data_IF_511151599688
#
_entry.id   IF_511151599688
#
_cell.length_a   1.000
_cell.length_b   1.000
_cell.length_c   1.000
_cell.angle_alpha   90.00
_cell.angle_beta   90.00
_cell.angle_gamma   90.00
#
_symmetry.space_group_name_H-M   'P 1'
#
loop_
_entity.id
_entity.type
_entity.pdbx_description
1 polymer ?
#
# COMPACT_ATOMS: atom_id res chain seq x y z
N UNK A 1 -12.98 38.89 -2.75
CA UNK A 1 -12.72 38.23 -4.07
C UNK A 1 -12.65 36.48 -3.57
N UNK A 2 -12.20 36.10 -4.47
CA UNK A 2 -12.31 34.50 -4.16
C UNK A 2 -10.81 34.29 -3.80
N UNK A 3 -10.85 32.92 -2.85
CA UNK A 3 -9.32 32.69 -2.40
C UNK A 3 -9.28 31.98 -3.04
N UNK A 4 -8.06 31.30 -3.34
CA UNK A 4 -7.19 30.05 -4.14
C UNK A 4 -7.10 29.35 -2.85
N UNK A 5 -7.21 28.07 -2.56
CA UNK A 5 -6.07 26.99 -1.97
C UNK A 5 -5.87 25.89 -3.09
N UNK A 6 -4.39 25.30 -2.09
CA UNK A 6 -3.72 24.22 -2.45
C UNK A 6 -4.68 22.82 -2.33
N UNK A 7 -4.77 21.95 -2.58
CA UNK A 7 -5.28 20.44 -3.04
C UNK A 7 -3.76 19.97 -1.87
N UNK A 8 -4.66 19.49 -0.48
CA UNK A 8 -3.74 19.01 0.47
C UNK A 8 -3.10 17.21 0.21
N UNK A 9 -3.62 17.05 -1.00
CA UNK A 9 -3.32 15.55 -1.86
C UNK A 9 -2.42 16.24 -2.90
N UNK A 10 -2.78 16.17 -4.23
CA UNK A 10 -1.91 16.50 -5.38
C UNK A 10 -0.94 17.61 -5.51
N UNK A 11 -1.21 19.06 -4.72
CA UNK A 11 -0.46 20.02 -4.73
C UNK A 11 -0.69 21.35 -5.87
N UNK A 12 -2.50 20.61 -6.33
CA UNK A 12 -2.48 22.14 -7.54
C UNK A 12 -3.74 22.92 -6.91
N UNK A 13 -3.82 24.12 -7.52
CA UNK A 13 -4.73 24.57 -7.09
C UNK A 13 -6.27 24.32 -6.89
N UNK A 14 -7.21 24.24 -5.99
CA UNK A 14 -8.51 24.34 -6.10
C UNK A 14 -9.32 25.44 -6.58
N UNK A 15 -10.02 25.49 -7.48
CA UNK A 15 -10.55 26.23 -8.23
C UNK A 15 -11.78 27.09 -7.37
N UNK A 16 -11.69 28.06 -6.82
CA UNK A 16 -12.64 28.43 -5.87
C UNK A 16 -14.41 28.28 -6.01
N UNK A 17 -15.08 27.38 -5.27
CA UNK A 17 -16.55 27.12 -4.79
C UNK A 17 -16.42 25.49 -5.24
N UNK A 18 -15.09 25.00 -6.10
CA UNK A 18 -15.03 23.53 -6.02
C UNK A 18 -14.08 22.81 -4.74
N UNK A 19 -14.18 21.25 -5.09
CA UNK A 19 -13.30 20.32 -4.44
C UNK A 19 -14.32 20.04 -2.93
N UNK A 20 -13.35 19.36 -2.23
CA UNK A 20 -14.30 18.62 -0.74
C UNK A 20 -13.62 18.84 0.05
N UNK A 21 -13.87 19.41 1.47
CA UNK A 21 -13.46 19.17 2.35
C UNK A 21 -13.27 18.17 3.65
N UNK A 22 -12.67 17.34 3.57
CA UNK A 22 -12.50 16.08 4.52
C UNK A 22 -12.26 16.40 6.30
N UNK A 23 -13.33 16.14 6.68
CA UNK A 23 -12.73 16.25 8.14
C UNK A 23 -12.17 14.88 8.89
N UNK A 24 -10.68 14.81 9.33
CA UNK A 24 -10.70 13.83 9.89
C UNK A 24 -11.25 13.44 11.60
N UNK A 25 -10.99 12.53 12.02
CA UNK A 25 -11.68 12.18 13.37
C UNK A 25 -11.18 12.70 14.72
N UNK A 26 -9.83 13.35 14.70
CA UNK A 26 -9.05 14.25 15.34
C UNK A 26 -9.22 15.57 15.19
N UNK A 27 -10.10 15.96 14.27
CA UNK A 27 -9.77 17.35 14.05
C UNK A 27 -9.24 17.90 12.40
N UNK A 28 -8.21 17.57 12.06
CA UNK A 28 -7.53 17.88 11.04
C UNK A 28 -8.17 17.62 9.70
N UNK A 29 -7.88 18.78 8.60
CA UNK A 29 -8.72 19.05 7.50
C UNK A 29 -7.99 18.75 6.43
N UNK A 30 -8.44 17.92 5.55
CA UNK A 30 -7.67 17.95 3.98
C UNK A 30 -8.64 18.27 3.06
N UNK A 31 -8.20 19.23 2.13
CA UNK A 31 -8.85 19.46 1.23
C UNK A 31 -8.56 19.48 -0.15
N UNK A 32 -9.37 18.36 -1.23
CA UNK A 32 -9.23 17.47 -2.35
C UNK A 32 -9.95 18.41 -3.24
N UNK A 33 -9.35 18.94 -4.33
CA UNK A 33 -9.57 19.41 -5.33
C UNK A 33 -10.71 18.61 -6.18
N UNK A 34 -10.61 16.94 -6.19
CA UNK A 34 -11.28 16.20 -7.08
C UNK A 34 -11.87 14.85 -6.29
N UNK A 35 -12.58 14.40 -6.74
CA UNK A 35 -13.11 12.81 -6.08
C UNK A 35 -11.87 11.89 -6.31
N UNK A 36 -10.93 12.01 -7.41
CA UNK A 36 -9.99 11.55 -7.82
C UNK A 36 -8.84 11.29 -7.09
N UNK A 37 -8.59 12.15 -6.15
CA UNK A 37 -7.90 12.53 -5.26
C UNK A 37 -8.24 11.69 -3.72
N UNK A 38 -9.94 12.12 -3.57
CA UNK A 38 -10.49 11.85 -2.33
C UNK A 38 -10.33 10.01 -2.44
N UNK A 39 -10.10 9.50 -3.60
CA UNK A 39 -10.36 7.66 -3.82
C UNK A 39 -9.45 7.25 -4.06
N UNK A 40 -7.88 8.21 -4.49
CA UNK A 40 -7.00 7.52 -4.18
C UNK A 40 -5.98 7.85 -2.41
N UNK A 41 -6.96 8.69 -1.67
CA UNK A 41 -6.43 8.76 -0.35
C UNK A 41 -7.18 7.52 -0.27
N UNK A 42 -8.36 7.54 0.20
CA UNK A 42 -9.12 5.57 0.15
C UNK A 42 -8.47 4.89 0.67
N UNK A 43 -7.85 4.60 -0.89
CA UNK A 43 -7.00 3.39 -1.33
C UNK A 43 -5.39 3.23 -0.56
N UNK A 44 -5.35 4.74 0.36
CA UNK A 44 -4.39 4.69 1.40
C UNK A 44 -2.71 5.12 0.30
N UNK A 45 -3.05 5.02 -1.19
CA UNK A 45 -2.22 5.81 -1.82
C UNK A 45 -1.62 6.99 -1.54
N UNK A 46 -0.71 7.62 -1.23
CA UNK A 46 0.50 8.37 -1.09
C UNK A 46 0.48 9.18 -1.84
N UNK A 47 0.62 11.09 -2.34
CA UNK A 47 0.14 11.43 -3.37
C UNK A 47 1.93 11.66 -3.44
N UNK A 48 3.20 11.95 -2.86
CA UNK A 48 4.31 11.52 -3.41
C UNK A 48 5.08 10.39 -4.05
N UNK A 49 4.26 9.20 -3.70
CA UNK A 49 4.47 8.30 -4.71
C UNK A 49 3.68 8.11 -6.40
N UNK A 50 2.83 8.97 -6.77
CA UNK A 50 2.13 9.45 -7.53
C UNK A 50 2.80 10.52 -8.54
N UNK A 51 3.43 9.96 -9.74
CA UNK A 51 4.36 11.06 -10.69
C UNK A 51 3.65 11.74 -10.83
N UNK A 52 2.18 12.06 -11.56
CA UNK A 52 1.06 12.57 -12.06
C UNK A 52 0.64 13.47 -11.21
N UNK A 53 0.93 13.54 -9.77
CA UNK A 53 0.77 14.57 -8.66
C UNK A 53 2.17 15.62 -8.67
N UNK A 54 1.30 16.65 -8.72
CA UNK A 54 2.13 18.01 -8.09
C UNK A 54 3.25 17.87 -7.41
N UNK A 55 2.91 17.37 -5.87
CA UNK A 55 3.54 16.44 -4.63
C UNK A 55 4.79 16.20 -5.03
N UNK A 56 4.66 14.67 -6.30
CA UNK A 56 5.70 14.08 -6.67
C UNK A 56 6.28 14.51 -7.29
N UNK A 57 6.68 15.70 -7.83
CA UNK A 57 7.07 16.05 -8.96
C UNK A 57 7.71 17.28 -7.95
N UNK A 58 7.50 17.58 -7.23
CA UNK A 58 8.21 18.63 -6.34
C UNK A 58 8.98 17.75 -5.23
N UNK A 59 8.69 16.87 -4.70
CA UNK A 59 9.45 16.27 -3.96
C UNK A 59 10.38 15.52 -4.57
N UNK A 60 10.56 15.49 -5.57
CA UNK A 60 12.19 14.83 -6.17
C UNK A 60 13.44 15.74 -5.93
N UNK A 61 13.09 16.57 -4.67
CA UNK A 61 14.30 17.77 -4.47
C UNK A 61 14.19 17.92 -3.22
N UNK A 62 13.73 17.25 -2.43
CA UNK A 62 13.61 17.68 -0.53
C UNK A 62 13.29 16.04 0.30
N UNK A 63 13.88 15.54 0.44
CA UNK A 63 14.04 14.38 1.91
C UNK A 63 15.45 14.92 1.74
N UNK A 64 15.62 15.41 3.24
CA UNK A 64 17.02 15.21 4.52
C UNK A 64 16.15 13.65 5.13
N UNK A 65 16.76 12.71 4.90
CA UNK A 65 16.42 11.54 5.61
C UNK A 65 17.56 11.33 6.60
N UNK A 66 16.61 11.45 8.09
CA UNK A 66 16.76 11.98 9.37
C UNK A 66 16.98 9.59 9.70
N UNK A 67 18.22 9.18 9.44
CA UNK A 67 18.12 7.59 9.99
C UNK A 67 17.39 7.62 11.20
N UNK A 68 16.35 6.64 11.50
CA UNK A 68 15.93 6.12 12.50
C UNK A 68 16.92 5.30 12.92
N UNK A 69 17.83 5.32 14.21
CA UNK A 69 18.77 4.74 15.05
C UNK A 69 18.36 3.04 15.18
N UNK A 70 18.44 1.99 14.62
CA UNK A 70 18.04 0.86 15.04
C UNK A 70 19.31 0.39 16.09
N UNK A 71 18.89 0.43 17.26
CA UNK A 71 19.99 -0.24 18.63
C UNK A 71 19.24 -1.55 17.94
N UNK A 72 20.31 -2.28 17.63
CA UNK A 72 20.34 -3.83 17.89
C UNK A 72 21.08 -3.92 19.26
N UNK A 73 20.70 -5.12 20.04
CA UNK A 73 21.12 -5.32 21.20
C UNK A 73 20.99 -7.16 21.04
N UNK A 74 22.15 -7.09 20.65
CA UNK A 74 22.76 -8.99 19.76
C UNK A 74 23.60 -9.16 21.52
N UNK A 75 22.81 -9.49 22.11
CA UNK A 75 24.26 -10.42 23.84
C UNK A 75 24.41 -11.75 23.27
N UNK A 76 25.05 -12.21 22.39
CA UNK A 76 25.51 -13.88 22.39
C UNK A 76 25.73 -14.19 23.65
N UNK A 77 25.02 -15.58 24.37
CA UNK A 77 25.20 -16.69 25.02
C UNK A 77 25.19 -18.25 24.52
N UNK A 78 26.31 -19.04 24.08
CA UNK A 78 26.73 -20.21 24.30
C UNK A 78 26.08 -21.22 25.38
N UNK A 79 25.85 -22.54 24.73
CA UNK A 79 26.07 -23.68 25.36
C UNK A 79 24.86 -25.03 24.47
N UNK A 80 25.47 -25.68 23.43
CA UNK A 80 26.03 -27.10 23.88
C UNK A 80 24.83 -27.73 24.41
N UNK A 81 24.25 -29.34 23.81
CA UNK A 81 24.47 -30.41 22.80
C UNK A 81 23.51 -31.23 22.78
N UNK A 82 23.36 -32.63 22.37
CA UNK A 82 23.20 -33.56 21.90
C UNK A 82 21.43 -33.43 21.74
N UNK A 83 21.44 -34.47 20.90
CA UNK A 83 20.85 -36.28 20.48
C UNK A 83 20.26 -36.69 21.46
N UNK A 84 18.56 -37.79 20.46
CA UNK A 84 19.12 -38.75 19.37
C UNK A 84 17.59 -38.89 18.89
N UNK A 85 17.18 -39.42 17.72
CA UNK A 85 16.02 -40.22 17.60
C UNK A 85 14.57 -40.45 18.48
N UNK A 86 13.51 -40.27 16.92
CA UNK A 86 12.80 -41.52 17.45
C UNK A 86 12.00 -41.29 16.04
N UNK A 87 11.97 -42.53 15.06
CA UNK A 87 10.89 -42.85 14.28
C UNK A 87 9.63 -43.25 14.02
N UNK A 88 9.41 -43.71 13.04
CA UNK A 88 8.24 -44.56 13.01
C UNK A 88 6.54 -44.03 13.31
N UNK A 89 5.48 -43.63 12.06
CA UNK A 89 4.67 -44.91 11.46
C UNK A 89 4.08 -44.01 10.24
N UNK A 90 3.97 -45.06 9.12
CA UNK A 90 3.40 -44.25 7.91
C UNK A 90 1.99 -44.62 7.63
N UNK A 91 1.18 -44.14 7.24
CA UNK A 91 0.15 -44.81 5.86
C UNK A 91 -0.34 -43.90 4.96
N UNK A 92 0.00 -43.46 3.89
CA UNK A 92 -0.92 -44.42 2.66
C UNK A 92 -2.17 -44.03 3.23
N UNK A 93 -2.99 -44.04 1.84
CA UNK A 93 -3.00 -43.78 0.21
C UNK A 93 -3.88 -43.21 -0.25
N UNK A 94 -3.90 -42.28 -1.76
CA UNK A 94 -4.80 -42.20 -3.10
C UNK A 94 -5.80 -41.47 -2.57
N UNK A 95 -6.41 -39.80 -3.40
CA UNK A 95 -6.28 -40.54 -4.81
C UNK A 95 -6.14 -39.18 -5.77
N UNK A 96 -5.68 -39.35 -6.91
CA UNK A 96 -5.40 -38.38 -7.98
C UNK A 96 -6.82 -38.48 -9.03
N UNK A 97 -7.21 -37.32 -9.23
CA UNK A 97 -8.00 -37.54 -10.67
C UNK A 97 -8.00 -35.60 -11.40
N UNK A 98 -6.98 -35.82 -11.76
CA UNK A 98 -7.19 -35.10 -13.50
C UNK A 98 -7.74 -34.59 -14.05
N UNK A 99 -7.89 -33.80 -14.95
CA UNK A 99 -7.45 -33.20 -15.56
C UNK A 99 -8.14 -32.21 -16.17
N UNK A 100 -7.55 -30.93 -17.65
CA UNK A 100 -7.91 -30.89 -18.72
C UNK A 100 -9.34 -29.85 -18.79
N UNK A 101 -9.18 -28.59 -19.32
CA UNK A 101 -9.37 -28.21 -20.04
C UNK A 101 -10.74 -27.72 -21.46
N UNK A 102 -11.09 -26.58 -21.06
CA UNK A 102 -10.57 -25.27 -22.27
C UNK A 102 -12.07 -24.69 -22.96
N UNK A 103 -11.96 -23.79 -23.30
CA UNK A 103 -13.53 -23.04 -24.06
C UNK A 103 -13.28 -23.77 -25.31
N UNK A 104 -14.90 -23.96 -26.26
CA UNK A 104 -14.91 -24.09 -27.16
C UNK A 104 -16.86 -23.63 -27.41
N UNK A 105 -16.56 -22.61 -28.44
CA UNK A 105 -17.19 -21.54 -28.97
C UNK A 105 -18.06 -22.20 -30.02
N UNK A 106 -19.55 -21.57 -30.15
CA UNK A 106 -20.24 -21.26 -31.35
C UNK A 106 -20.58 -22.40 -32.29
N UNK A 107 -21.84 -22.56 -32.90
CA UNK A 107 -22.70 -23.48 -33.95
C UNK A 107 -24.04 -24.21 -33.67
N UNK A 108 -25.05 -23.07 -34.10
CA UNK A 108 -26.06 -23.04 -34.82
C UNK A 108 -26.93 -24.67 -34.51
N UNK A 109 -28.23 -24.01 -34.15
CA UNK A 109 -29.49 -23.72 -34.33
C UNK A 109 -30.83 -23.34 -33.83
#
# INVERSE_FOLDING_TARGET
MPRTRECDYCGTDIEPGTGTMFVHKDGATTHFCSSKCENNADLGREARNLEWTDTARGEAGAVEEEPDEVETDTAPAADADEAEADAEDADADADEAEDADEEAEEAEA
#
